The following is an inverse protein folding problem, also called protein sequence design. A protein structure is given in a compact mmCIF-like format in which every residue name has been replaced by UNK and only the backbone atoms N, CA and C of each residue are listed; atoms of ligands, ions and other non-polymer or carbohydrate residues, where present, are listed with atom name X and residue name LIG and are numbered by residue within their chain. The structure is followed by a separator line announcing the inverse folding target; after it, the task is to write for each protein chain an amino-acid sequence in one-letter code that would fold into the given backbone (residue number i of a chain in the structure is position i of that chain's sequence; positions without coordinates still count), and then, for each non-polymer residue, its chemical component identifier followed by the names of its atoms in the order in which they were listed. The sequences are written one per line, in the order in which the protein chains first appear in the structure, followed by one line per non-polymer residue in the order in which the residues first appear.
data_IF_016892313464
#
_entry.id   IF_016892313464
#
_cell.length_a   1.000
_cell.length_b   1.000
_cell.length_c   1.000
_cell.angle_alpha   90.00
_cell.angle_beta   90.00
_cell.angle_gamma   90.00
#
_symmetry.space_group_name_H-M   'P 1'
#
loop_
_entity.id
_entity.type
_entity.pdbx_description
1 polymer ?
#
# COMPACT_ATOMS: atom_id res chain seq x y z
N UNK A 1 -14.45 3.31 -6.80
CA UNK A 1 -13.78 2.74 -6.02
C UNK A 1 -13.80 3.00 -4.29
N UNK A 2 -13.79 2.01 -3.40
CA UNK A 2 -14.05 1.86 -2.35
C UNK A 2 -12.73 1.55 -1.43
N UNK A 3 -12.69 1.45 -0.33
CA UNK A 3 -11.65 1.32 0.86
C UNK A 3 -12.20 -0.22 0.73
N UNK A 4 -10.88 -1.31 1.16
CA UNK A 4 -11.27 -2.65 1.58
C UNK A 4 -10.96 -2.09 2.87
N UNK A 5 -11.96 -3.86 3.75
CA UNK A 5 -11.68 -3.55 5.17
C UNK A 5 -10.52 -3.82 5.52
N UNK A 6 -9.39 -4.15 5.32
CA UNK A 6 -7.90 -4.48 6.39
C UNK A 6 -7.59 -3.04 5.51
N UNK A 7 -7.73 -1.95 4.64
CA UNK A 7 -6.62 -0.98 4.88
C UNK A 7 -7.47 -0.04 5.87
N UNK A 8 -8.97 -0.03 6.22
CA UNK A 8 -9.72 0.98 7.23
C UNK A 8 -8.65 0.39 8.84
N UNK A 9 -8.80 -1.00 8.74
CA UNK A 9 -8.83 -1.20 9.81
C UNK A 9 -7.20 -1.72 10.44
N UNK A 10 -6.28 -1.22 9.25
CA UNK A 10 -5.20 -1.14 9.48
C UNK A 10 -4.53 0.55 9.63
N UNK A 11 -5.13 1.22 9.42
CA UNK A 11 -4.96 3.07 9.61
C UNK A 11 -5.95 2.87 10.88
N UNK A 12 -6.92 2.28 11.06
CA UNK A 12 -7.13 2.62 12.41
C UNK A 12 -6.89 2.25 13.63
N UNK A 13 -5.99 0.77 13.66
CA UNK A 13 -5.31 -0.09 14.69
C UNK A 13 -3.84 0.90 14.73
N UNK A 14 -3.59 2.04 14.12
CA UNK A 14 -2.59 2.66 14.02
C UNK A 14 -3.01 4.46 14.72
N UNK A 15 -3.92 4.57 14.85
CA UNK A 15 -4.69 5.97 14.89
C UNK A 15 -3.98 6.79 13.98
N UNK A 16 -3.87 6.80 12.85
CA UNK A 16 -3.22 7.25 11.51
C UNK A 16 -4.67 8.34 11.06
N UNK A 17 -3.66 9.86 11.68
CA UNK A 17 -4.46 10.64 10.61
C UNK A 17 -5.24 10.96 9.43
N UNK A 18 -4.26 9.94 8.54
CA UNK A 18 -4.37 9.97 6.91
C UNK A 18 -5.16 9.47 6.73
N UNK A 19 -5.99 8.67 7.51
CA UNK A 19 -7.40 7.91 7.33
C UNK A 19 -8.30 8.67 6.51
N UNK A 20 -8.38 10.04 7.72
CA UNK A 20 -9.47 10.98 6.93
C UNK A 20 -9.19 11.73 5.53
N UNK A 21 -8.16 11.45 5.04
CA UNK A 21 -7.11 12.31 3.28
C UNK A 21 -7.86 11.18 2.40
N UNK A 22 -7.11 9.68 3.01
CA UNK A 22 -7.02 8.64 1.70
C UNK A 22 -8.66 8.09 1.43
N UNK A 23 -9.35 8.30 2.44
CA UNK A 23 -10.39 7.81 2.46
C UNK A 23 -11.64 9.16 2.82
N UNK A 24 -13.11 9.02 2.04
CA UNK A 24 -13.89 10.30 2.78
C UNK A 24 -14.85 8.88 3.44
N UNK A 25 -15.40 9.44 4.38
CA UNK A 25 -16.37 9.29 5.50
C UNK A 25 -17.89 8.93 4.72
N UNK A 26 -18.05 7.39 4.59
CA UNK A 26 -19.03 6.97 4.08
C UNK A 26 -20.79 7.62 4.24
N UNK A 27 -21.36 7.92 3.76
CA UNK A 27 -22.74 8.75 3.47
C UNK A 27 -23.78 8.10 4.55
N UNK A 28 -23.47 7.10 5.25
CA UNK A 28 -23.81 6.91 6.45
C UNK A 28 -23.46 6.77 7.38
N UNK A 29 -21.94 7.46 8.05
CA UNK A 29 -21.54 7.65 8.87
C UNK A 29 -20.12 7.15 8.66
N UNK A 30 -18.67 7.49 9.18
CA UNK A 30 -17.78 6.24 9.95
C UNK A 30 -17.02 5.39 8.19
N UNK A 31 -16.13 5.11 8.55
CA UNK A 31 -14.82 4.83 7.74
C UNK A 31 -15.62 3.12 7.05
N UNK A 32 -15.77 2.98 6.34
CA UNK A 32 -16.22 1.42 5.99
C UNK A 32 -15.82 0.81 4.82
N UNK A 33 -15.21 -0.20 5.00
CA UNK A 33 -14.39 -1.28 3.47
C UNK A 33 -15.05 -1.94 3.04
N UNK A 34 -14.66 -2.98 2.49
CA UNK A 34 -15.18 -4.21 2.01
C UNK A 34 -14.46 -4.83 1.54
N UNK A 35 -14.78 -6.12 1.75
CA UNK A 35 -13.70 -7.54 1.74
C UNK A 35 -13.56 -7.73 -0.11
N UNK A 36 -12.27 -7.98 -0.36
CA UNK A 36 -12.36 -8.23 -1.30
C UNK A 36 -12.76 -10.01 -2.08
N UNK A 37 -13.93 -9.50 -2.86
CA UNK A 37 -15.11 -11.05 -3.08
C UNK A 37 -15.86 -10.97 -4.44
N UNK A 38 -15.93 -11.93 -5.15
CA UNK A 38 -17.11 -11.98 -6.11
C UNK A 38 -18.28 -11.42 -5.94
N UNK A 39 -18.30 -12.39 -4.64
CA UNK A 39 -19.69 -12.07 -4.35
C UNK A 39 -20.31 -10.79 -3.42
N UNK A 40 -21.05 -10.29 -3.80
CA UNK A 40 -21.78 -9.22 -3.41
C UNK A 40 -21.89 -9.03 -2.39
N UNK A 41 -21.61 -8.32 -0.81
CA UNK A 41 -21.60 -8.39 0.41
C UNK A 41 -23.39 -7.85 0.64
N UNK A 42 -23.95 -7.86 0.10
CA UNK A 42 -25.33 -7.95 0.54
C UNK A 42 -25.82 -6.86 0.69
N UNK A 43 -26.98 -6.60 2.39
CA UNK A 43 -27.49 -5.45 2.35
C UNK A 43 -26.00 -4.41 3.50
N UNK A 44 -26.28 -3.54 3.20
CA UNK A 44 -25.41 -2.34 3.98
C UNK A 44 -24.16 -2.14 3.43
N UNK A 45 -23.86 -2.33 1.86
CA UNK A 45 -22.98 -2.37 1.28
C UNK A 45 -22.82 -1.47 -0.22
N UNK A 46 -23.57 -0.42 -0.17
CA UNK A 46 -24.19 0.21 -1.09
C UNK A 46 -22.91 1.70 -1.20
N UNK A 47 -22.99 1.56 -2.68
CA UNK A 47 -22.30 3.14 -2.72
C UNK A 47 -22.15 4.42 -1.84
N UNK A 48 -23.56 4.24 -0.55
CA UNK A 48 -23.65 5.33 0.31
C UNK A 48 -23.22 4.37 1.70
N UNK A 49 -22.94 3.34 1.67
CA UNK A 49 -22.59 2.36 3.46
C UNK A 49 -20.58 2.62 3.20
N UNK A 50 -19.88 3.10 1.86
CA UNK A 50 -18.65 2.41 1.97
C UNK A 50 -18.42 3.68 1.78
N UNK A 51 -16.85 3.59 2.61
CA UNK A 51 -15.41 4.72 2.15
C UNK A 51 -15.35 5.06 0.92
N UNK A 52 -15.43 5.59 0.46
CA UNK A 52 -14.93 6.29 -1.14
C UNK A 52 -13.07 6.60 -0.95
N UNK A 53 -13.19 7.37 -2.10
CA UNK A 53 -11.32 7.63 -2.43
C UNK A 53 -11.89 9.35 -1.33
N UNK A 54 -10.72 9.99 -1.06
CA UNK A 54 -10.58 10.97 -0.06
C UNK A 54 -10.01 12.23 -0.88
N UNK A 55 -9.73 13.06 -0.22
CA UNK A 55 -9.81 14.67 -0.97
C UNK A 55 -8.26 15.00 -0.48
N UNK A 56 -7.43 13.92 -0.46
CA UNK A 56 -5.99 13.69 -0.02
C UNK A 56 -6.03 13.30 -1.34
N UNK A 57 -6.38 12.38 -1.75
CA UNK A 57 -6.02 11.66 -3.19
C UNK A 57 -6.80 12.57 -4.36
N UNK A 58 -7.88 13.07 -4.10
CA UNK A 58 -8.43 14.04 -5.40
C UNK A 58 -8.67 15.43 -4.76
N UNK A 59 -7.66 15.89 -5.27
CA UNK A 59 -7.55 17.58 -4.55
C UNK A 59 -8.23 18.44 -5.56
N UNK A 60 -7.44 17.82 -7.07
CA UNK A 60 -8.09 18.89 -8.13
C UNK A 60 -8.10 18.07 -9.48
N UNK A 61 -8.90 18.21 -10.33
CA UNK A 61 -9.07 17.77 -11.99
C UNK A 61 -7.67 18.64 -12.46
N UNK A 62 -6.98 19.09 -12.34
CA UNK A 62 -5.33 19.89 -12.70
C UNK A 62 -4.31 19.54 -11.60
N UNK A 63 -4.69 18.43 -10.70
CA UNK A 63 -3.69 18.06 -9.85
C UNK A 63 -2.81 17.35 -10.91
N UNK A 64 -1.37 17.62 -10.38
CA UNK A 64 -0.18 16.54 -11.23
C UNK A 64 -0.02 15.59 -11.09
N UNK A 65 -0.10 14.53 -11.53
CA UNK A 65 -0.09 13.06 -11.45
C UNK A 65 1.43 12.63 -10.82
N UNK A 66 1.18 12.51 -9.72
CA UNK A 66 3.11 12.22 -9.32
C UNK A 66 3.65 10.85 -9.65
N UNK A 67 4.97 10.91 -10.29
CA UNK A 67 5.77 9.77 -10.44
C UNK A 67 6.76 8.77 -9.68
N UNK A 68 7.00 9.66 -9.01
CA UNK A 68 7.88 9.78 -7.35
C UNK A 68 7.23 10.81 -6.51
N UNK A 69 6.83 10.24 -5.22
CA UNK A 69 6.69 11.12 -4.27
C UNK A 69 8.18 11.50 -3.02
N UNK A 70 8.10 12.23 -2.60
CA UNK A 70 9.17 12.69 -1.53
C UNK A 70 9.54 12.01 -0.99
N UNK A 71 8.20 11.39 -0.27
CA UNK A 71 7.52 10.41 1.08
C UNK A 71 8.46 9.08 0.33
N UNK A 72 7.96 8.56 -0.48
CA UNK A 72 8.98 7.31 -0.81
C UNK A 72 10.25 7.20 -1.39
N UNK A 73 10.96 8.17 -1.70
CA UNK A 73 12.29 8.70 -2.01
C UNK A 73 12.79 8.62 -0.73
N UNK A 74 12.26 9.35 -0.03
CA UNK A 74 12.75 9.18 1.78
C UNK A 74 12.97 7.84 2.12
N UNK A 75 11.63 7.00 1.72
CA UNK A 75 11.69 5.57 2.84
C UNK A 75 12.81 4.45 2.11
N UNK A 76 12.93 4.74 1.00
CA UNK A 76 14.11 3.87 0.04
C UNK A 76 15.46 4.81 0.41
N UNK A 77 15.84 5.47 0.76
CA UNK A 77 17.19 6.21 1.59
C UNK A 77 17.37 5.78 2.93
N UNK A 78 15.99 5.37 3.76
CA UNK A 78 16.00 4.96 4.74
C UNK A 78 16.17 3.73 5.08
N UNK A 79 15.90 2.79 3.95
CA UNK A 79 15.86 1.43 3.53
C UNK A 79 17.60 0.95 3.36
N UNK A 80 18.18 2.09 2.27
CA UNK A 80 19.46 2.10 1.75
C UNK A 80 20.06 1.95 2.95
N UNK A 81 19.88 3.01 3.90
CA UNK A 81 20.70 2.92 5.24
C UNK A 81 20.53 2.12 6.19
N UNK A 82 19.53 1.49 6.66
CA UNK A 82 19.69 -0.07 7.80
C UNK A 82 19.71 -0.81 6.46
N UNK A 83 20.13 -0.85 5.59
CA UNK A 83 20.48 -2.14 4.80
C UNK A 83 22.15 -1.38 4.79
N UNK A 84 22.72 -0.93 5.08
CA UNK A 84 24.19 -0.22 4.90
C UNK A 84 24.71 0.37 3.87
N UNK A 85 23.58 0.39 2.65
CA UNK A 85 24.26 0.49 0.76
C UNK A 85 24.33 2.32 1.00
N UNK A 86 23.46 2.63 1.85
CA UNK A 86 24.05 4.43 2.01
C UNK A 86 24.54 5.18 3.16
N UNK A 87 25.12 6.03 3.72
CA UNK A 87 25.56 6.38 5.00
C UNK A 87 24.15 7.31 5.06
N UNK A 88 24.28 7.26 6.37
CA UNK A 88 23.08 8.25 7.04
C UNK A 88 22.14 8.23 7.83
N UNK A 89 21.51 8.65 8.44
CA UNK A 89 20.57 8.65 9.80
C UNK A 89 19.48 8.05 9.08
N UNK A 90 19.01 6.53 9.19
CA UNK A 90 17.41 6.38 9.21
C UNK A 90 16.19 6.83 9.61
N UNK A 91 16.38 6.80 10.57
CA UNK A 91 15.51 7.76 11.82
C UNK A 91 14.84 8.99 11.37
N UNK A 92 15.89 9.82 11.12
CA UNK A 92 15.70 11.13 10.89
C UNK A 92 14.57 11.07 9.36
N UNK A 93 15.70 10.33 7.97
CA UNK A 93 14.76 9.96 6.87
C UNK A 93 13.72 9.09 7.19
N UNK A 94 13.14 8.31 7.66
CA UNK A 94 12.03 7.22 8.16
C UNK A 94 11.00 8.80 8.38
N UNK A 95 10.92 9.43 9.61
CA UNK A 95 10.29 10.61 10.46
C UNK A 95 9.86 12.01 9.28
N UNK A 96 10.87 12.02 8.24
CA UNK A 96 11.25 13.10 7.80
C UNK A 96 9.68 12.42 6.78
N UNK A 97 9.92 11.42 5.82
CA UNK A 97 9.04 10.87 4.99
C UNK A 97 7.74 10.74 5.26
N UNK A 98 7.31 10.38 6.88
CA UNK A 98 6.13 10.52 7.16
C UNK A 98 5.57 11.83 7.34
N UNK A 99 6.43 12.86 7.91
CA UNK A 99 6.12 14.59 7.53
C UNK A 99 5.47 14.77 5.70
N UNK A 100 6.63 14.32 4.93
CA UNK A 100 6.01 14.53 3.90
C UNK A 100 4.74 13.82 3.24
N UNK A 101 4.53 12.52 3.95
CA UNK A 101 3.65 11.73 3.44
C UNK A 101 1.82 12.51 3.89
N UNK A 102 2.13 13.63 5.31
CA UNK A 102 1.35 13.97 6.02
C UNK A 102 0.78 15.28 4.89
N UNK A 103 1.72 15.99 4.47
CA UNK A 103 1.66 16.99 3.72
C UNK A 103 1.16 16.55 2.38
N UNK A 104 1.66 16.42 1.88
CA UNK A 104 1.25 15.12 0.51
C UNK A 104 -0.25 15.26 0.68
N UNK A 105 -0.93 14.16 1.72
CA UNK A 105 -2.33 14.28 1.33
C UNK A 105 -3.21 15.19 2.46
N UNK A 106 -2.45 16.38 2.76
CA UNK A 106 -3.05 17.64 2.70
C UNK A 106 -3.70 17.41 4.66
N UNK A 107 -3.15 16.92 5.25
CA UNK A 107 -3.05 16.22 6.87
C UNK A 107 -3.36 17.79 7.53
N UNK A 108 -4.37 18.44 7.90
CA UNK A 108 -4.44 19.63 8.73
C UNK A 108 -3.26 19.77 9.81
N UNK A 109 -2.26 20.67 10.33
CA UNK A 109 -1.47 20.71 10.55
C UNK A 109 -0.54 19.68 10.78
N UNK A 110 -0.22 18.91 9.34
CA UNK A 110 0.42 18.01 9.16
C UNK A 110 1.90 17.87 9.86
N UNK A 111 2.98 18.76 9.86
CA UNK A 111 4.09 18.26 10.86
C UNK A 111 3.89 18.54 11.80
N UNK A 112 3.38 18.31 12.95
CA UNK A 112 2.33 18.28 14.22
C UNK A 112 2.01 17.20 14.18
N UNK A 113 1.05 17.17 13.56
CA UNK A 113 0.28 15.73 13.42
C UNK A 113 1.33 14.41 13.30
N UNK A 114 2.31 14.40 12.11
CA UNK A 114 2.98 13.63 11.96
C UNK A 114 3.68 13.40 13.18
N UNK A 115 4.36 14.39 14.08
CA UNK A 115 5.74 14.02 14.87
C UNK A 115 4.28 13.67 15.97
N UNK A 116 3.32 13.75 16.23
CA UNK A 116 2.55 12.87 17.05
C UNK A 116 2.28 11.31 17.06
N UNK A 117 2.58 11.33 15.60
CA UNK A 117 2.29 10.21 14.53
C UNK A 117 3.08 9.05 14.77
N UNK A 118 4.29 8.98 14.39
CA UNK A 118 4.99 8.61 15.05
C UNK A 118 6.05 8.52 15.77
N UNK A 119 5.78 9.32 17.04
CA UNK A 119 6.04 9.09 18.46
C UNK A 119 5.60 8.01 19.20
N UNK A 120 4.14 7.37 18.87
CA UNK A 120 3.68 6.24 19.04
C UNK A 120 4.42 5.20 18.89
N UNK A 121 4.22 4.23 20.29
CA UNK A 121 4.92 3.05 20.21
C UNK A 121 5.11 1.99 19.04
N UNK A 122 3.79 2.11 18.08
CA UNK A 122 3.72 1.45 17.09
C UNK A 122 4.13 1.50 15.86
N UNK A 123 4.26 2.74 15.52
CA UNK A 123 5.22 3.41 14.70
C UNK A 123 6.61 4.05 14.96
N UNK A 124 7.29 4.25 15.94
CA UNK A 124 8.22 5.03 16.34
C UNK A 124 9.02 3.84 15.88
N UNK A 125 9.79 4.58 14.90
CA UNK A 125 11.23 4.25 14.56
C UNK A 125 11.91 3.49 15.39
N UNK A 126 13.16 4.13 16.50
CA UNK A 126 13.83 4.01 17.21
C UNK A 126 12.77 2.67 18.13
N UNK A 127 11.55 2.68 18.44
CA UNK A 127 11.11 1.29 19.48
C UNK A 127 10.45 0.22 18.48
N UNK A 128 10.69 0.38 16.87
CA UNK A 128 10.71 -0.98 16.32
C UNK A 128 11.81 -2.15 16.39
N UNK A 129 11.21 -3.29 16.83
CA UNK A 129 12.08 -4.25 16.24
C UNK A 129 12.22 -4.78 15.08
N UNK A 130 11.76 -4.26 14.24
CA UNK A 130 12.10 -4.38 12.99
C UNK A 130 11.94 -3.51 11.69
N UNK A 131 12.95 -2.66 11.52
CA UNK A 131 12.93 -0.96 10.85
C UNK A 131 12.75 -1.30 9.22
N UNK A 132 12.54 -2.43 8.16
CA UNK A 132 12.03 -2.82 7.18
C UNK A 132 11.01 -2.89 7.16
N UNK A 133 10.34 -3.86 7.83
CA UNK A 133 9.01 -3.45 8.39
C UNK A 133 8.15 -2.21 8.64
N UNK A 134 9.18 -1.56 9.21
CA UNK A 134 8.63 -0.12 9.68
C UNK A 134 8.60 0.71 8.46
N UNK A 135 9.29 0.85 7.52
CA UNK A 135 10.15 1.67 6.32
C UNK A 135 8.50 0.67 5.11
N UNK A 136 8.02 -0.30 5.14
CA UNK A 136 8.00 -0.50 3.94
C UNK A 136 6.52 -0.54 4.49
N UNK A 137 5.61 -0.63 6.18
CA UNK A 137 4.45 -0.41 6.30
C UNK A 137 4.02 1.31 6.02
N UNK A 138 4.94 2.14 6.01
CA UNK A 138 4.98 3.83 5.97
C UNK A 138 4.94 3.63 4.31
N UNK A 139 5.69 3.32 3.35
CA UNK A 139 5.54 3.00 2.35
C UNK A 139 4.47 2.82 1.72
N UNK A 140 3.78 1.36 1.76
CA UNK A 140 2.57 1.30 1.89
C UNK A 140 1.18 2.02 2.28
N UNK A 141 1.24 3.04 3.14
CA UNK A 141 0.26 4.18 3.15
C UNK A 141 0.60 5.16 2.88
N UNK A 142 1.78 5.47 2.13
CA UNK A 142 2.24 6.55 1.68
C UNK A 142 1.73 6.69 0.08
N UNK A 143 1.78 5.44 -0.28
CA UNK A 143 1.57 5.20 -1.68
C UNK A 143 -0.16 4.69 -1.44
N UNK A 144 -0.53 4.35 -0.88
CA UNK A 144 -2.07 3.60 -0.93
C UNK A 144 -2.89 4.93 -1.69
N UNK A 145 -3.53 4.46 -2.77
CA UNK A 145 -4.15 5.00 -3.93
C UNK A 145 -3.75 6.07 -5.16
N UNK A 146 -1.95 6.10 -4.74
CA UNK A 146 -1.26 6.68 -5.33
C UNK A 146 -0.28 6.08 -6.49
N UNK A 147 0.45 5.24 -6.34
CA UNK A 147 0.92 3.66 -6.81
C UNK A 147 0.55 2.18 -6.59
N UNK A 148 -0.26 1.51 -6.69
CA UNK A 148 -0.37 0.32 -6.88
C UNK A 148 0.63 -0.81 -7.01
N UNK A 149 1.25 -0.10 -7.68
CA UNK A 149 1.86 -1.37 -8.59
C UNK A 149 3.35 -1.19 -7.74
N UNK A 150 3.88 -0.22 -7.35
CA UNK A 150 4.93 -0.14 -5.95
C UNK A 150 4.73 -0.78 -5.03
N UNK A 151 3.38 -0.60 -4.26
CA UNK A 151 3.55 -1.50 -3.34
C UNK A 151 2.96 -2.72 -3.09
N UNK A 152 2.62 -3.35 -4.53
CA UNK A 152 2.62 -4.55 -4.98
C UNK A 152 4.17 -5.12 -5.13
N UNK A 153 4.97 -4.78 -5.60
CA UNK A 153 6.43 -4.53 -6.12
C UNK A 153 7.04 -4.97 -4.50
N UNK A 154 7.00 -4.00 -3.64
CA UNK A 154 8.04 -3.91 -2.32
C UNK A 154 7.02 -5.28 -1.25
N UNK A 155 5.63 -5.79 -1.77
CA UNK A 155 5.19 -6.85 -0.82
C UNK A 155 5.96 -7.93 -1.36
N UNK A 156 5.97 -8.56 -2.50
CA UNK A 156 6.80 -9.24 -3.27
C UNK A 156 8.21 -9.24 -2.91
N UNK A 157 8.83 -8.03 -2.91
CA UNK A 157 10.71 -7.94 -2.76
C UNK A 157 10.44 -8.22 -1.40
N UNK A 158 9.47 -7.60 -0.12
CA UNK A 158 10.17 -8.27 1.49
C UNK A 158 8.70 -8.68 2.10
N UNK A 159 7.72 -8.96 1.55
CA UNK A 159 6.85 -9.66 2.50
C UNK A 159 6.21 -8.56 3.39
N UNK A 160 6.15 -7.37 3.41
CA UNK A 160 5.45 -6.40 4.22
C UNK A 160 4.37 -5.49 3.21
N UNK A 161 3.91 -4.92 4.28
CA UNK A 161 3.39 -5.01 5.14
C UNK A 161 2.81 -6.50 5.47
N UNK A 162 2.72 -7.32 6.43
CA UNK A 162 2.12 -8.41 6.85
C UNK A 162 0.32 -8.48 7.23
N UNK A 163 -0.16 -9.37 6.55
CA UNK A 163 -1.47 -9.62 7.02
C UNK A 163 -2.71 -9.39 6.30
N UNK A 164 -1.80 -9.08 4.98
CA UNK A 164 -3.05 -8.59 3.66
C UNK A 164 -3.50 -9.76 3.65
N UNK A 165 -4.93 -9.52 3.27
CA UNK A 165 -5.54 -10.96 3.49
C UNK A 165 -5.72 -11.23 1.93
N UNK A 166 -5.89 -12.67 1.49
CA UNK A 166 -6.04 -13.27 0.03
C UNK A 166 -7.59 -13.29 -0.04
N UNK A 167 -7.86 -12.48 -1.58
CA UNK A 167 -9.55 -12.81 -1.64
C UNK A 167 -10.32 -13.76 -1.60
N UNK A 168 -11.39 -13.56 -1.41
CA UNK A 168 -12.42 -14.92 -0.18
C UNK A 168 -12.69 -15.80 -1.52
N UNK A 169 -13.17 -15.63 -2.75
CA UNK A 169 -12.79 -16.36 -3.34
C UNK A 169 -11.80 -17.36 -4.08
N UNK A 170 -10.43 -16.59 -4.04
CA UNK A 170 -9.28 -17.16 -4.00
C UNK A 170 -8.64 -17.87 -2.91
N UNK A 171 -9.06 -17.81 -1.60
CA UNK A 171 -8.78 -18.35 -0.39
C UNK A 171 -9.74 -20.06 -0.55
N UNK A 172 -10.69 -19.94 -0.57
CA UNK A 172 -12.29 -20.66 -0.46
C UNK A 172 -11.37 -21.94 -1.94
N UNK A 173 -10.67 -21.45 -3.23
CA UNK A 173 -10.08 -22.06 -3.75
C UNK A 173 -8.93 -22.72 -3.54
N UNK A 174 -8.25 -22.42 -1.91
CA UNK A 174 -6.99 -23.21 -1.82
C UNK A 174 -5.65 -22.38 -2.03
N UNK A 175 -5.96 -21.26 -2.46
CA UNK A 175 -4.91 -20.30 -2.54
C UNK A 175 -4.42 -19.80 -1.20
N UNK A 176 -3.04 -19.49 -0.85
CA UNK A 176 -2.52 -19.08 -0.05
C UNK A 176 -1.40 -18.14 0.37
N UNK A 177 -1.52 -17.50 -1.30
CA UNK A 177 0.09 -16.96 -1.86
C UNK A 177 -0.64 -15.66 -2.81
N UNK A 178 -0.02 -14.42 -3.32
CA UNK A 178 -0.52 -13.03 -3.76
C UNK A 178 0.40 -14.02 -4.99
N UNK A 179 0.11 -13.09 -6.23
CA UNK A 179 0.88 -13.39 -7.46
C UNK A 179 1.96 -12.87 -7.05
N UNK A 180 3.25 -13.33 -7.77
CA UNK A 180 4.25 -12.64 -7.83
C UNK A 180 4.58 -11.62 -9.47
N UNK A 181 3.66 -12.23 -10.36
CA UNK A 181 4.04 -11.61 -11.78
C UNK A 181 2.58 -11.68 -12.20
N UNK A 182 2.80 -10.80 -12.91
CA UNK A 182 2.11 -11.02 -14.62
C UNK A 182 2.00 -11.98 -15.80
N UNK A 183 1.42 -12.53 -15.87
CA UNK A 183 1.11 -13.55 -17.15
C UNK A 183 1.69 -12.75 -18.77
N UNK A 184 2.57 -12.74 -19.45
CA UNK A 184 2.60 -12.30 -20.89
C UNK A 184 1.58 -12.31 -21.54
N UNK A 185 1.28 -10.99 -21.78
CA UNK A 185 0.00 -10.55 -23.35
C UNK A 185 -0.51 -12.30 -24.01
N UNK A 186 -1.32 -12.35 -24.21
CA UNK A 186 -2.15 -13.30 -25.51
C UNK A 186 -1.23 -13.36 -26.82
N UNK A 187 -1.26 -11.52 -26.94
CA UNK A 187 -0.70 -11.30 -28.40
C UNK A 187 0.98 -11.73 -28.34
N UNK A 188 1.55 -11.64 -27.65
CA UNK A 188 2.81 -12.09 -27.43
C UNK A 188 3.02 -13.74 -27.60
N UNK A 189 2.09 -14.45 -27.11
CA UNK A 189 1.75 -16.00 -27.31
C UNK A 189 1.45 -16.48 -28.32
N UNK A 190 0.44 -15.17 -29.01
CA UNK A 190 0.39 -15.94 -30.37
C UNK A 190 1.02 -15.91 -31.68
N UNK A 191 2.04 -14.32 -31.31
CA UNK A 191 2.59 -13.64 -32.54
C UNK A 191 3.84 -13.76 -32.55
N UNK A 192 4.87 -14.21 -30.98
CA UNK A 192 6.03 -14.58 -30.94
C UNK A 192 6.23 -15.81 -30.02
N UNK A 193 5.49 -16.89 -30.32
CA UNK A 193 5.65 -17.39 -29.06
C UNK A 193 7.16 -18.48 -29.47
N UNK A 194 7.66 -18.14 -30.31
CA UNK A 194 9.07 -19.17 -30.03
C UNK A 194 10.13 -18.32 -28.93
N UNK A 195 9.59 -16.83 -28.82
CA UNK A 195 10.63 -15.88 -27.61
C UNK A 195 9.82 -16.04 -26.23
N UNK A 196 8.65 -16.59 -25.77
CA UNK A 196 7.74 -16.23 -24.83
C UNK A 196 7.67 -17.64 -24.32
N UNK A 197 8.21 -17.65 -22.89
CA UNK A 197 8.33 -18.65 -22.06
C UNK A 197 6.96 -19.40 -22.06
N UNK A 198 6.75 -20.84 -22.20
CA UNK A 198 5.57 -21.35 -21.75
C UNK A 198 4.94 -21.11 -20.46
N UNK A 199 3.49 -20.72 -19.98
CA UNK A 199 3.16 -20.63 -18.57
C UNK A 199 2.04 -21.00 -19.08
N UNK A 200 1.19 -21.30 -17.20
CA UNK A 200 -0.11 -21.76 -17.35
C UNK A 200 -0.47 -20.48 -16.26
N UNK A 201 -2.07 -20.27 -15.83
CA UNK A 201 -2.48 -19.47 -14.76
C UNK A 201 -1.50 -19.51 -13.67
N UNK A 202 -1.12 -21.14 -12.96
CA UNK A 202 -0.34 -21.09 -12.01
C UNK A 202 0.81 -20.31 -12.02
N UNK A 203 1.30 -20.14 -13.10
CA UNK A 203 3.09 -19.31 -13.16
C UNK A 203 2.95 -18.05 -12.35
N UNK A 204 1.76 -17.37 -12.47
CA UNK A 204 1.72 -16.21 -11.86
C UNK A 204 1.98 -16.27 -10.34
N UNK A 205 1.49 -17.53 -9.87
CA UNK A 205 1.76 -17.58 -7.98
C UNK A 205 2.67 -18.72 -7.93
N UNK A 206 3.67 -19.15 -8.23
CA UNK A 206 4.91 -20.05 -8.60
C UNK A 206 5.84 -19.76 -9.07
N UNK A 207 6.09 -18.85 -9.74
CA UNK A 207 7.21 -18.33 -10.58
C UNK A 207 7.90 -17.02 -9.93
N UNK A 208 8.56 -16.34 -8.83
CA UNK A 208 9.13 -15.43 -8.88
C UNK A 208 9.67 -14.48 -9.77
N UNK A 209 10.07 -12.93 -9.73
CA UNK A 209 10.53 -12.67 -10.74
C UNK A 209 11.99 -12.56 -10.64
N UNK A 210 12.97 -12.05 -11.21
CA UNK A 210 14.57 -12.37 -11.09
C UNK A 210 14.96 -11.62 -9.52
N UNK A 211 14.39 -10.31 -9.35
CA UNK A 211 14.80 -9.68 -8.54
C UNK A 211 14.05 -10.24 -6.80
N UNK A 212 13.23 -10.83 -7.07
CA UNK A 212 12.38 -11.41 -5.73
C UNK A 212 13.56 -12.41 -5.26
N UNK A 213 14.21 -12.27 -4.11
CA UNK A 213 14.63 -12.98 -3.33
C UNK A 213 13.84 -14.37 -2.38
#
# INVERSE_FOLDING_TARGET
TVATDFIIDFLEDRDDPRLTRLYAEAEKGGYKGVKQSSVLPGTGFTSKDLSKVGPGLIKSPSQPQPLLLLSDNLLMQAEAVVRGYMAGDAETLYNTAIVESFKYLEVPNAATEAVAYYAQPSVSFAASTNKIESIIVQKYIALNGTDGEETWFEYNRTGYPTGIPIPEDAADAGRTVRPYRLLYPASEIARNSQNVPAQTSETAFSTKIFWQR
#
